data_IF_087185648758
#
_entry.id   IF_087185648758
#
_cell.length_a   1.000
_cell.length_b   1.000
_cell.length_c   1.000
_cell.angle_alpha   90.00
_cell.angle_beta   90.00
_cell.angle_gamma   90.00
#
_symmetry.space_group_name_H-M   'P 1'
#
loop_
_entity.id
_entity.type
_entity.pdbx_description
1 polymer ?
#
# COMPACT_ATOMS: atom_id res chain seq x y z
N UNK A 1 -0.26 11.96 -6.85
CA UNK A 1 -0.20 13.07 -7.42
C UNK A 1 -1.74 13.51 -7.94
N UNK A 2 -2.71 12.37 -8.94
CA UNK A 2 -3.90 11.99 -9.30
C UNK A 2 -4.88 12.70 -7.79
N UNK A 3 -4.78 12.44 -6.97
CA UNK A 3 -5.29 12.57 -5.48
C UNK A 3 -5.23 13.53 -5.40
N UNK A 4 -4.22 14.45 -5.55
CA UNK A 4 -3.58 15.23 -5.21
C UNK A 4 -4.50 16.74 -5.84
N UNK A 5 -4.07 16.38 -6.93
CA UNK A 5 -4.44 17.70 -8.39
C UNK A 5 -6.00 17.63 -8.06
N UNK A 6 -6.51 16.42 -7.74
CA UNK A 6 -8.31 16.36 -8.06
C UNK A 6 -9.15 17.14 -6.63
N UNK A 7 -7.80 16.92 -5.24
CA UNK A 7 -8.77 17.81 -4.53
C UNK A 7 -8.20 19.21 -4.52
N UNK A 8 -7.07 19.59 -4.86
CA UNK A 8 -6.64 20.87 -5.66
C UNK A 8 -7.63 21.99 -6.40
N UNK A 9 -7.93 20.75 -7.23
CA UNK A 9 -9.08 21.64 -8.12
C UNK A 9 -10.19 21.96 -7.73
N UNK A 10 -10.89 21.25 -6.62
CA UNK A 10 -11.62 21.49 -5.79
C UNK A 10 -11.95 22.21 -4.82
N UNK A 11 -10.53 23.04 -4.43
CA UNK A 11 -10.08 24.21 -4.23
C UNK A 11 -9.46 24.29 -2.34
N UNK A 12 -9.25 23.12 -2.76
CA UNK A 12 -8.78 22.61 -1.05
C UNK A 12 -6.86 22.73 -1.33
N UNK A 13 -6.47 22.75 -0.10
CA UNK A 13 -5.05 23.04 -0.24
C UNK A 13 -4.23 21.41 0.63
N UNK A 14 -3.27 21.50 -0.52
CA UNK A 14 -2.55 19.86 -0.58
C UNK A 14 -1.17 20.32 -0.46
N UNK A 15 -0.96 18.98 0.99
CA UNK A 15 0.69 19.14 0.98
C UNK A 15 0.71 17.65 0.58
N UNK A 16 1.45 17.52 -0.64
CA UNK A 16 2.34 16.56 -1.51
C UNK A 16 3.71 15.74 -0.77
N UNK A 17 3.61 15.30 -0.25
CA UNK A 17 5.07 14.71 0.86
C UNK A 17 5.53 13.70 -0.04
N UNK A 18 6.75 13.67 -1.14
CA UNK A 18 7.84 12.61 -1.28
C UNK A 18 8.72 12.51 -0.81
N UNK A 19 9.24 10.92 -0.77
CA UNK A 19 10.38 10.72 -0.45
C UNK A 19 11.81 11.17 -0.76
N UNK A 20 11.92 10.75 -2.30
CA UNK A 20 12.61 10.94 -3.40
C UNK A 20 12.79 12.59 -3.72
N UNK A 21 14.20 12.77 -4.55
CA UNK A 21 13.72 13.92 -5.21
C UNK A 21 13.07 14.84 -6.31
N UNK A 22 12.44 13.46 -6.80
CA UNK A 22 11.46 13.61 -7.71
C UNK A 22 10.51 12.81 -7.48
N UNK A 23 9.14 13.41 -8.31
CA UNK A 23 7.95 12.40 -8.21
C UNK A 23 8.10 11.31 -9.52
N UNK A 24 6.75 10.35 -9.49
CA UNK A 24 6.09 9.79 -10.24
C UNK A 24 6.36 8.40 -9.70
N UNK A 25 7.01 8.18 -8.61
CA UNK A 25 7.25 6.55 -8.58
C UNK A 25 7.69 5.75 -9.62
N UNK A 26 6.82 4.68 -9.31
CA UNK A 26 7.20 3.05 -10.35
C UNK A 26 6.91 3.67 -11.75
N UNK A 27 5.76 4.84 -11.71
CA UNK A 27 5.49 5.52 -13.31
C UNK A 27 7.22 5.46 -14.36
N UNK A 28 7.62 6.02 -13.62
CA UNK A 28 9.20 6.53 -14.40
C UNK A 28 9.99 5.52 -14.82
N UNK A 29 9.63 4.33 -14.61
CA UNK A 29 10.19 3.26 -15.12
C UNK A 29 9.60 2.22 -15.98
N UNK A 30 8.12 2.73 -16.73
CA UNK A 30 7.41 1.82 -17.38
C UNK A 30 7.22 2.66 -18.41
N UNK A 31 7.79 2.48 -19.80
CA UNK A 31 8.03 3.02 -20.84
C UNK A 31 6.86 3.30 -21.96
N UNK A 32 6.17 1.80 -21.74
CA UNK A 32 4.82 1.74 -22.98
C UNK A 32 4.00 0.47 -21.84
N UNK A 33 2.34 0.54 -22.33
CA UNK A 33 1.43 0.29 -22.01
C UNK A 33 0.70 -1.22 -23.12
N UNK A 34 0.18 -2.34 -22.74
CA UNK A 34 -0.29 -3.01 -23.62
C UNK A 34 -1.39 -2.18 -24.17
N UNK A 35 -2.15 -1.25 -23.05
CA UNK A 35 -3.29 -0.59 -23.23
C UNK A 35 -3.38 0.67 -24.70
N UNK A 36 -2.10 1.02 -24.99
CA UNK A 36 -1.76 1.59 -26.05
C UNK A 36 -1.59 3.26 -25.24
N UNK A 37 -2.07 3.44 -24.17
CA UNK A 37 -1.78 5.03 -23.64
C UNK A 37 -0.05 5.33 -23.35
N UNK A 38 0.28 6.46 -23.64
CA UNK A 38 1.90 6.15 -23.27
C UNK A 38 2.10 6.72 -21.76
N UNK A 39 2.61 6.35 -20.90
CA UNK A 39 2.67 6.33 -19.42
C UNK A 39 3.57 7.53 -19.13
N UNK A 40 4.48 7.26 -19.93
CA UNK A 40 5.75 8.72 -19.56
C UNK A 40 5.14 10.19 -20.22
N UNK A 41 4.12 10.25 -21.02
CA UNK A 41 3.65 11.69 -21.55
C UNK A 41 2.61 11.63 -20.24
N UNK A 42 2.00 10.98 -19.85
CA UNK A 42 0.78 10.76 -18.39
C UNK A 42 1.85 11.42 -17.39
N UNK A 43 2.81 10.69 -16.80
CA UNK A 43 4.20 11.38 -15.96
C UNK A 43 4.14 12.42 -16.41
N UNK A 44 4.43 12.92 -17.71
CA UNK A 44 4.91 14.29 -17.65
C UNK A 44 4.35 15.54 -17.49
N UNK A 45 3.23 14.94 -17.75
CA UNK A 45 1.60 15.77 -17.58
C UNK A 45 1.25 15.72 -16.59
N UNK A 46 1.22 15.13 -15.63
CA UNK A 46 0.75 15.18 -14.56
C UNK A 46 1.89 16.02 -13.38
N UNK A 47 3.15 15.19 -13.29
CA UNK A 47 4.00 16.08 -12.77
C UNK A 47 4.00 17.99 -13.21
N UNK A 48 3.71 17.85 -14.07
CA UNK A 48 3.89 19.76 -14.59
C UNK A 48 2.27 20.41 -14.14
N UNK A 49 1.73 19.26 -13.87
CA UNK A 49 0.26 20.05 -13.62
C UNK A 49 0.18 20.30 -11.93
N UNK A 50 0.74 19.13 -11.56
CA UNK A 50 0.99 19.34 -10.22
C UNK A 50 2.06 20.13 -9.29
N UNK A 51 3.27 20.51 -10.08
CA UNK A 51 4.23 21.56 -9.92
C UNK A 51 3.78 23.01 -9.98
N UNK A 52 2.81 23.42 -11.00
CA UNK A 52 2.13 24.44 -11.24
C UNK A 52 0.51 24.52 -10.46
N UNK A 53 0.75 23.77 -9.69
CA UNK A 53 -0.74 23.83 -9.12
C UNK A 53 -0.53 24.77 -7.55
N UNK A 54 -1.63 26.09 -7.77
CA UNK A 54 -1.03 27.02 -6.48
C UNK A 54 -1.57 26.40 -5.60
N UNK A 55 -2.59 25.76 -5.03
CA UNK A 55 -2.65 24.71 -3.96
C UNK A 55 -2.13 23.62 -3.66
N UNK A 56 -0.69 23.36 -4.13
CA UNK A 56 -0.44 22.16 -3.98
C UNK A 56 0.99 22.16 -3.64
N UNK A 57 1.22 22.11 -2.03
CA UNK A 57 2.70 22.48 -1.76
C UNK A 57 3.66 20.97 -1.82
N UNK A 58 4.34 20.78 -2.41
CA UNK A 58 5.33 19.93 -2.78
C UNK A 58 6.58 20.02 -1.93
N UNK A 59 6.64 18.85 -0.89
CA UNK A 59 7.70 18.41 -0.16
C UNK A 59 8.48 17.58 -0.85
N UNK A 60 9.32 17.57 -2.05
CA UNK A 60 10.37 16.64 -2.12
C UNK A 60 11.59 16.25 -0.75
N UNK A 61 12.34 15.03 -1.06
CA UNK A 61 13.17 14.88 0.10
C UNK A 61 13.09 14.59 1.50
N UNK A 62 11.50 14.49 1.62
CA UNK A 62 10.98 14.76 3.15
C UNK A 62 9.61 13.45 3.19
N UNK A 63 10.37 12.99 4.29
CA UNK A 63 9.16 12.17 4.94
C UNK A 63 8.70 12.22 6.51
N UNK A 64 7.69 11.30 6.66
CA UNK A 64 6.56 11.92 7.76
C UNK A 64 7.44 11.37 9.40
N UNK A 65 7.06 11.90 10.19
CA UNK A 65 8.43 10.99 11.30
C UNK A 65 7.03 11.38 12.51
N UNK A 66 5.81 12.12 12.63
CA UNK A 66 5.33 12.41 13.55
C UNK A 66 3.91 12.20 12.89
N UNK A 67 2.95 11.92 13.50
CA UNK A 67 1.50 11.93 13.36
C UNK A 67 0.60 11.75 14.08
N UNK A 68 -0.53 12.72 14.51
CA UNK A 68 -1.12 13.16 15.62
C UNK A 68 -1.87 13.47 15.54
N UNK A 69 -3.35 13.98 16.52
CA UNK A 69 -4.49 14.33 16.19
C UNK A 69 -5.92 13.59 15.65
N UNK A 70 -6.70 14.40 15.29
CA UNK A 70 -7.52 13.22 15.07
C UNK A 70 -8.44 13.79 13.38
N UNK A 71 -9.58 13.02 12.95
CA UNK A 71 -9.73 13.87 11.92
C UNK A 71 -10.40 15.22 11.94
N UNK A 72 -9.92 15.59 11.01
CA UNK A 72 -10.74 17.29 10.63
C UNK A 72 -9.46 18.07 11.32
N UNK A 73 -8.50 17.75 11.99
CA UNK A 73 -7.64 18.02 12.66
C UNK A 73 -6.28 17.43 13.48
N UNK A 74 -5.36 17.46 12.49
CA UNK A 74 -4.30 16.31 12.43
C UNK A 74 -3.07 17.55 12.22
N UNK A 75 -2.15 16.65 13.07
CA UNK A 75 -0.90 17.32 12.93
C UNK A 75 0.50 16.46 12.95
N UNK A 76 1.11 16.96 11.27
CA UNK A 76 1.98 15.65 11.07
C UNK A 76 3.29 16.58 11.02
N UNK A 77 4.85 16.51 11.65
CA UNK A 77 5.57 16.43 11.57
C UNK A 77 6.65 15.93 10.51
N UNK A 78 6.80 16.68 9.12
CA UNK A 78 7.73 16.43 8.12
C UNK A 78 9.32 16.68 8.45
N UNK A 79 10.29 15.72 8.44
CA UNK A 79 11.39 16.02 8.38
C UNK A 79 12.11 15.61 6.83
N UNK A 80 13.02 17.07 6.20
CA UNK A 80 13.68 16.88 5.48
C UNK A 80 15.16 16.25 5.63
N UNK A 81 15.28 15.27 4.57
CA UNK A 81 16.80 14.56 4.53
C UNK A 81 17.48 15.27 3.82
N UNK A 82 18.63 16.23 4.34
CA UNK A 82 19.26 17.15 3.70
C UNK A 82 20.23 16.84 2.88
N UNK A 83 21.02 17.49 1.75
CA UNK A 83 22.19 17.39 1.11
C UNK A 83 23.34 18.32 1.64
N UNK A 84 23.75 17.71 3.29
CA UNK A 84 24.85 17.83 3.64
C UNK A 84 24.46 19.35 5.28
N UNK A 85 23.33 19.47 4.96
CA UNK A 85 22.29 20.92 6.11
C UNK A 85 22.03 19.73 7.16
N UNK A 86 21.77 19.54 8.03
CA UNK A 86 21.24 18.76 9.34
C UNK A 86 20.02 18.71 9.04
N UNK A 87 18.97 17.58 9.25
CA UNK A 87 17.40 17.29 9.33
C UNK A 87 16.74 18.60 9.57
N UNK A 88 16.55 19.32 8.87
CA UNK A 88 14.69 20.58 9.25
C UNK A 88 13.74 19.98 9.53
N UNK A 89 13.24 19.69 10.40
CA UNK A 89 12.04 19.35 11.09
C UNK A 89 11.01 20.96 11.11
N UNK A 90 9.66 20.52 10.48
CA UNK A 90 8.49 21.07 10.35
C UNK A 90 6.98 20.91 10.83
N UNK A 91 6.41 21.35 11.49
CA UNK A 91 4.87 21.24 11.65
C UNK A 91 4.33 21.36 10.23
N UNK A 92 2.57 20.51 9.95
CA UNK A 92 1.75 20.84 9.35
C UNK A 92 0.90 20.34 9.72
N UNK A 93 0.01 21.49 9.44
CA UNK A 93 -1.88 20.97 10.15
C UNK A 93 -2.64 20.69 8.82
N UNK A 94 -3.56 19.16 9.12
CA UNK A 94 -4.31 19.02 7.90
C UNK A 94 -5.57 18.34 8.09
N UNK A 95 -6.79 18.20 7.43
CA UNK A 95 -7.90 18.13 7.83
C UNK A 95 -8.37 16.23 7.89
N UNK A 96 -7.40 15.42 6.71
CA UNK A 96 -7.34 14.01 6.23
C UNK A 96 -5.74 14.01 5.45
N UNK A 97 -5.68 12.78 5.91
CA UNK A 97 -4.35 11.88 5.50
C UNK A 97 -4.72 11.34 4.16
N UNK A 98 -3.86 11.19 3.43
CA UNK A 98 -3.80 10.19 2.49
C UNK A 98 -2.58 9.39 2.24
N UNK A 99 -2.60 7.81 1.76
CA UNK A 99 -1.62 7.06 2.10
C UNK A 99 -1.35 6.72 0.77
N UNK A 100 -0.32 6.79 0.10
CA UNK A 100 -0.14 6.80 -1.24
C UNK A 100 1.58 6.12 -1.55
N UNK A 101 2.11 5.53 -0.61
CA UNK A 101 3.06 5.43 -0.58
C UNK A 101 3.99 4.28 -1.80
N UNK A 102 2.92 3.68 -2.70
CA UNK A 102 3.63 2.56 -3.67
C UNK A 102 3.80 1.64 -3.31
N UNK A 103 4.46 0.98 -3.90
CA UNK A 103 4.92 -0.45 -3.68
C UNK A 103 5.89 -0.59 -4.51
N UNK A 104 6.80 -1.99 -4.65
CA UNK A 104 8.31 -2.08 -5.53
C UNK A 104 8.72 -3.26 -6.19
N UNK A 105 9.36 -3.57 -6.82
CA UNK A 105 9.68 -4.36 -7.78
C UNK A 105 10.58 -5.23 -6.51
N UNK A 106 10.21 -6.61 -6.52
CA UNK A 106 11.45 -7.37 -5.71
C UNK A 106 12.44 -7.73 -6.58
N UNK A 107 13.49 -7.46 -5.37
CA UNK A 107 14.53 -7.36 -6.33
C UNK A 107 15.62 -8.68 -5.34
N UNK A 108 15.89 -9.54 -5.38
CA UNK A 108 16.65 -10.77 -5.28
C UNK A 108 17.57 -11.71 -6.13
N UNK A 109 18.37 -12.54 -5.82
CA UNK A 109 18.77 -13.48 -6.76
C UNK A 109 18.68 -14.53 -7.20
N UNK A 110 16.65 -14.64 -6.92
CA UNK A 110 16.01 -15.64 -7.77
C UNK A 110 16.70 -16.02 -8.98
N UNK A 111 16.79 -17.16 -9.53
CA UNK A 111 17.58 -17.22 -10.88
C UNK A 111 18.61 -16.92 -11.36
N UNK A 112 19.49 -16.03 -10.48
CA UNK A 112 20.88 -15.90 -11.13
C UNK A 112 20.45 -14.64 -11.47
N UNK A 113 19.45 -13.76 -11.09
CA UNK A 113 19.43 -12.39 -11.17
C UNK A 113 20.48 -11.48 -10.79
N UNK A 114 20.92 -10.43 -10.93
CA UNK A 114 22.32 -10.04 -10.05
C UNK A 114 23.37 -10.91 -10.52
N UNK A 115 23.49 -11.95 -10.84
CA UNK A 115 24.57 -12.63 -10.73
C UNK A 115 25.05 -13.03 -12.19
N UNK A 116 23.73 -13.10 -13.48
CA UNK A 116 24.50 -13.21 -14.66
C UNK A 116 23.84 -12.07 -15.38
N UNK A 117 24.39 -11.38 -15.99
CA UNK A 117 23.90 -9.94 -17.00
C UNK A 117 23.02 -10.76 -17.96
N UNK A 118 22.68 -11.75 -18.28
CA UNK A 118 21.45 -12.04 -19.66
C UNK A 118 20.23 -12.10 -18.34
N UNK A 119 20.25 -12.54 -17.36
CA UNK A 119 18.81 -12.50 -16.40
C UNK A 119 18.49 -10.77 -16.02
N UNK A 120 17.49 -10.45 -16.49
CA UNK A 120 17.00 -9.21 -16.21
C UNK A 120 15.46 -9.34 -15.87
N UNK A 121 14.86 -8.45 -15.13
CA UNK A 121 13.54 -8.38 -14.33
C UNK A 121 12.84 -7.52 -15.92
N UNK A 122 11.64 -7.94 -15.58
CA UNK A 122 10.40 -7.51 -16.50
C UNK A 122 10.36 -6.10 -16.77
N UNK A 123 10.87 -5.16 -15.73
CA UNK A 123 10.97 -3.58 -16.02
C UNK A 123 12.65 -3.26 -16.70
N UNK A 124 13.36 -3.91 -16.68
CA UNK A 124 14.57 -4.06 -16.90
C UNK A 124 14.51 -4.58 -18.60
N UNK A 125 14.02 -5.41 -18.67
CA UNK A 125 13.90 -5.94 -20.38
C UNK A 125 13.00 -4.83 -21.03
N UNK A 126 12.22 -4.46 -20.29
CA UNK A 126 10.94 -3.15 -20.89
C UNK A 126 12.39 -1.70 -21.45
N UNK A 127 12.85 -1.54 -20.45
CA UNK A 127 13.74 -0.33 -20.54
C UNK A 127 14.86 -0.76 -21.89
N UNK A 128 15.43 -2.30 -21.57
CA UNK A 128 16.20 -2.33 -22.86
C UNK A 128 15.70 -2.09 -24.47
N UNK A 129 14.07 -3.02 -24.39
CA UNK A 129 13.74 -2.92 -25.40
C UNK A 129 13.67 -1.50 -26.08
N UNK A 130 13.24 -0.34 -25.13
CA UNK A 130 13.12 0.89 -25.21
C UNK A 130 14.63 1.80 -26.01
N UNK A 131 15.70 1.66 -25.18
CA UNK A 131 16.99 2.10 -25.11
C UNK A 131 17.86 1.38 -25.93
N UNK A 132 17.68 -0.05 -26.51
CA UNK A 132 18.73 -0.71 -27.12
C UNK A 132 17.95 -2.16 -28.23
N UNK A 133 16.94 -1.11 -29.00
CA UNK A 133 16.44 -2.15 -29.79
C UNK A 133 16.49 -3.03 -31.16
N UNK A 134 18.05 -2.71 -31.89
CA UNK A 134 18.69 -2.85 -32.32
C UNK A 134 19.31 -4.44 -31.20
N UNK A 135 19.93 -4.37 -30.11
CA UNK A 135 20.28 -5.25 -29.46
C UNK A 135 19.21 -7.03 -28.97
N UNK A 136 18.10 -6.27 -28.98
CA UNK A 136 16.90 -7.35 -28.95
C UNK A 136 16.55 -7.44 -30.09
N UNK A 137 16.97 -6.93 -31.44
CA UNK A 137 16.29 -7.77 -32.97
C UNK A 137 17.53 -8.88 -32.57
N UNK A 138 18.78 -8.78 -32.22
CA UNK A 138 19.45 -9.87 -32.35
C UNK A 138 19.47 -11.32 -31.55
N UNK A 139 18.61 -11.28 -30.58
CA UNK A 139 18.15 -12.33 -29.34
C UNK A 139 17.46 -13.24 -30.81
N UNK A 140 18.09 -14.58 -30.58
CA UNK A 140 17.31 -15.99 -31.02
C UNK A 140 16.38 -16.50 -30.17
N UNK A 141 16.64 -16.16 -28.59
CA UNK A 141 16.10 -17.13 -27.97
C UNK A 141 16.03 -16.55 -26.31
N UNK A 142 14.66 -16.66 -26.01
CA UNK A 142 14.23 -15.95 -24.46
C UNK A 142 12.82 -16.23 -24.36
N UNK A 143 13.79 -16.56 -23.04
CA UNK A 143 12.68 -17.17 -21.88
C UNK A 143 11.84 -16.41 -20.72
N UNK A 144 11.24 -16.25 -20.64
CA UNK A 144 10.54 -15.22 -19.67
C UNK A 144 9.70 -16.43 -18.52
N UNK A 145 10.17 -15.85 -17.19
CA UNK A 145 9.41 -16.74 -16.09
C UNK A 145 8.50 -16.19 -15.35
N UNK A 146 7.11 -16.31 -15.30
CA UNK A 146 6.04 -16.05 -14.72
C UNK A 146 6.32 -16.14 -12.83
N UNK A 147 5.75 -15.53 -11.77
CA UNK A 147 5.40 -15.61 -10.48
C UNK A 147 6.61 -15.92 -9.57
N UNK A 148 7.90 -14.60 -10.01
CA UNK A 148 9.30 -15.28 -9.46
C UNK A 148 8.82 -14.54 -7.98
N UNK A 149 9.24 -15.21 -7.22
CA UNK A 149 9.14 -15.04 -5.90
C UNK A 149 9.88 -15.06 -5.04
N UNK A 150 10.15 -13.81 -3.73
CA UNK A 150 11.49 -14.00 -2.96
C UNK A 150 11.65 -15.71 -2.19
N UNK A 151 12.58 -16.32 -2.24
CA UNK A 151 13.47 -17.46 -1.38
C UNK A 151 12.58 -17.36 -0.17
N UNK A 152 12.03 -18.21 0.56
CA UNK A 152 11.75 -18.41 1.56
C UNK A 152 10.51 -17.84 2.23
N UNK A 153 10.32 -17.01 1.25
CA UNK A 153 8.84 -16.03 1.41
C UNK A 153 7.74 -16.78 0.57
N UNK A 154 6.42 -17.55 1.72
CA UNK A 154 5.30 -17.40 0.99
C UNK A 154 4.62 -16.21 0.84
N UNK A 155 5.03 -15.50 0.02
CA UNK A 155 4.23 -14.51 -0.84
C UNK A 155 2.88 -15.24 -1.46
N UNK A 156 1.75 -15.38 -0.53
CA UNK A 156 0.84 -15.83 -0.80
C UNK A 156 -0.35 -14.59 -1.88
N UNK A 157 0.24 -13.93 -2.26
CA UNK A 157 -0.37 -13.78 -3.47
C UNK A 157 -0.02 -13.08 -4.92
N UNK A 158 -0.97 -13.27 -5.64
CA UNK A 158 -0.53 -12.39 -7.43
C UNK A 158 -0.06 -11.44 -7.15
N UNK A 159 0.78 -10.83 -8.16
CA UNK A 159 1.11 -9.68 -8.16
C UNK A 159 0.61 -8.92 -9.44
N UNK A 160 -0.59 -9.44 -9.99
CA UNK A 160 -1.89 -8.94 -11.15
C UNK A 160 -1.18 -8.97 -12.12
N UNK A 161 -0.23 -8.06 -12.41
CA UNK A 161 0.42 -7.13 -13.42
C UNK A 161 1.09 -7.65 -14.36
N UNK A 162 2.21 -8.45 -13.81
CA UNK A 162 3.05 -9.27 -14.22
C UNK A 162 2.65 -10.30 -15.50
N UNK A 163 1.79 -10.89 -15.85
CA UNK A 163 1.56 -11.96 -17.02
C UNK A 163 1.09 -10.48 -17.71
N UNK A 164 0.49 -9.40 -17.55
CA UNK A 164 -0.26 -8.53 -19.12
C UNK A 164 1.17 -7.43 -19.76
N UNK A 165 2.31 -7.61 -18.74
CA UNK A 165 3.90 -6.88 -18.66
C UNK A 165 4.14 -8.21 -19.76
N UNK A 166 4.24 -9.42 -19.23
CA UNK A 166 5.09 -10.46 -19.96
C UNK A 166 4.44 -10.13 -21.12
N UNK A 167 3.70 -10.04 -21.44
CA UNK A 167 2.70 -10.03 -23.17
C UNK A 167 2.87 -8.86 -23.52
N UNK A 168 2.98 -8.46 -23.27
CA UNK A 168 3.45 -6.75 -23.94
C UNK A 168 5.46 -6.87 -24.47
N UNK A 169 5.64 -7.16 -23.54
CA UNK A 169 7.08 -7.42 -23.65
C UNK A 169 7.41 -8.11 -24.86
N UNK A 170 6.77 -9.51 -24.69
CA UNK A 170 6.79 -10.48 -25.68
C UNK A 170 6.25 -10.00 -27.21
N UNK A 171 5.35 -9.81 -27.09
CA UNK A 171 4.75 -8.94 -28.24
C UNK A 171 5.96 -7.97 -28.93
N UNK A 172 6.27 -6.89 -28.33
CA UNK A 172 7.29 -6.26 -28.33
C UNK A 172 8.57 -6.71 -29.25
N UNK A 173 9.13 -7.63 -28.30
CA UNK A 173 10.14 -8.51 -28.50
C UNK A 173 10.06 -9.24 -30.29
N UNK A 174 8.86 -9.77 -30.75
CA UNK A 174 8.28 -10.60 -31.51
C UNK A 174 7.97 -9.54 -33.11
N UNK A 175 7.69 -7.99 -32.50
CA UNK A 175 7.50 -7.08 -33.65
C UNK A 175 8.94 -6.41 -34.23
N UNK A 176 9.96 -6.42 -33.06
CA UNK A 176 11.18 -5.96 -33.42
C UNK A 176 12.06 -6.87 -34.36
N UNK A 177 12.20 -8.74 -33.66
CA UNK A 177 12.54 -9.80 -34.57
C UNK A 177 11.62 -10.89 -34.48
N UNK A 178 10.60 -10.66 -35.26
CA UNK A 178 9.75 -11.91 -35.76
C UNK A 178 9.88 -13.28 -35.43
N UNK A 179 11.30 -13.84 -35.74
CA UNK A 179 12.16 -14.77 -36.07
C UNK A 179 12.55 -15.15 -34.55
N UNK A 180 12.77 -14.38 -33.67
CA UNK A 180 13.15 -14.64 -31.72
C UNK A 180 12.25 -15.55 -31.66
N UNK A 181 12.55 -16.91 -30.36
CA UNK A 181 11.85 -17.75 -30.49
C UNK A 181 11.77 -17.29 -29.11
N UNK A 182 10.38 -17.12 -28.54
CA UNK A 182 10.15 -16.52 -27.43
C UNK A 182 9.29 -17.22 -26.34
N UNK A 183 9.47 -17.68 -25.26
CA UNK A 183 9.28 -18.75 -24.31
C UNK A 183 8.79 -17.98 -23.06
N UNK A 184 6.76 -19.03 -22.57
CA UNK A 184 6.55 -18.13 -21.63
C UNK A 184 6.46 -19.36 -20.70
N UNK A 185 6.71 -19.16 -19.12
CA UNK A 185 6.96 -20.38 -18.66
C UNK A 185 6.26 -20.11 -17.09
N UNK A 186 5.29 -20.30 -17.21
CA UNK A 186 3.88 -20.08 -16.45
C UNK A 186 3.47 -21.27 -15.23
N UNK A 187 2.51 -20.50 -14.41
CA UNK A 187 1.68 -21.47 -13.87
C UNK A 187 0.20 -21.56 -14.43
N UNK A 188 -0.58 -20.14 -13.90
CA UNK A 188 -1.81 -20.10 -14.54
C UNK A 188 -1.51 -18.37 -15.29
N UNK A 189 -1.86 -18.18 -16.73
CA UNK A 189 -2.01 -16.97 -17.05
C UNK A 189 -3.42 -16.54 -16.35
N UNK A 190 -3.04 -15.03 -15.90
CA UNK A 190 -4.18 -13.96 -15.38
C UNK A 190 -3.90 -12.73 -16.30
N UNK A 191 -4.41 -12.77 -17.46
CA UNK A 191 -4.92 -11.85 -18.52
C UNK A 191 -6.25 -11.37 -18.58
N UNK A 192 -6.72 -11.55 -17.13
CA UNK A 192 -8.27 -10.91 -17.44
C UNK A 192 -9.01 -9.95 -18.05
N UNK A 193 -10.12 -10.11 -18.31
CA UNK A 193 -11.24 -9.25 -19.07
C UNK A 193 -10.74 -8.93 -20.43
N UNK A 194 -10.73 -7.43 -20.74
CA UNK A 194 -10.18 -7.71 -22.18
C UNK A 194 -8.78 -7.44 -22.71
N UNK A 195 -7.53 -8.18 -21.26
CA UNK A 195 -6.48 -8.46 -21.68
C UNK A 195 -6.00 -9.90 -22.22
N UNK A 196 -7.17 -10.52 -22.00
CA UNK A 196 -7.27 -11.76 -22.61
C UNK A 196 -6.58 -11.55 -24.39
N UNK A 197 -7.11 -9.87 -25.05
CA UNK A 197 -7.08 -10.25 -26.47
C UNK A 197 -4.76 -10.01 -26.74
N UNK A 198 -4.34 -9.68 -25.40
CA UNK A 198 -3.04 -9.35 -25.74
C UNK A 198 -2.12 -11.27 -25.59
N UNK A 199 -3.09 -11.75 -24.72
CA UNK A 199 -2.67 -13.46 -24.78
C UNK A 199 -2.90 -13.84 -26.12
N UNK A 200 -3.81 -13.57 -26.44
CA UNK A 200 -4.08 -14.21 -28.16
C UNK A 200 -3.49 -13.31 -28.91
N UNK A 201 -2.49 -12.69 -29.09
CA UNK A 201 -2.02 -11.73 -30.34
C UNK A 201 -0.54 -12.20 -29.93
N UNK A 202 -0.12 -12.44 -28.30
CA UNK A 202 0.99 -13.00 -27.95
C UNK A 202 0.72 -14.28 -29.04
N UNK A 203 0.25 -14.94 -29.06
CA UNK A 203 0.01 -16.51 -29.38
C UNK A 203 -0.01 -16.81 -31.11
N UNK A 204 -0.62 -15.79 -31.88
CA UNK A 204 -0.53 -16.03 -33.32
C UNK A 204 0.34 -15.15 -33.73
N UNK A 205 1.20 -13.96 -32.63
CA UNK A 205 2.56 -14.35 -32.99
C UNK A 205 4.02 -14.97 -33.04
N UNK A 206 3.67 -16.65 -32.52
CA UNK A 206 4.26 -17.70 -32.07
C UNK A 206 4.95 -17.80 -31.11
N UNK A 207 4.49 -16.97 -29.93
CA UNK A 207 5.10 -16.88 -28.58
C UNK A 207 4.58 -18.46 -27.73
N UNK A 208 5.59 -19.31 -27.12
CA UNK A 208 4.83 -20.38 -27.45
C UNK A 208 5.05 -20.72 -25.22
N UNK A 209 3.78 -21.30 -24.77
CA UNK A 209 3.49 -21.06 -23.48
C UNK A 209 3.44 -22.53 -23.17
N UNK A 210 4.13 -22.52 -21.49
CA UNK A 210 4.72 -23.96 -21.12
C UNK A 210 4.13 -23.90 -19.41
N UNK A 211 3.37 -24.59 -19.18
CA UNK A 211 2.80 -24.57 -18.04
C UNK A 211 3.73 -25.58 -16.71
N UNK A 212 4.23 -24.61 -15.77
CA UNK A 212 5.02 -25.42 -14.71
C UNK A 212 3.87 -25.89 -13.30
N UNK A 213 4.28 -26.50 -12.21
CA UNK A 213 3.77 -26.10 -11.06
C UNK A 213 4.33 -25.81 -9.85
N UNK A 214 4.30 -25.57 -8.58
CA UNK A 214 4.60 -25.32 -7.84
C UNK A 214 5.79 -26.34 -6.68
N UNK A 215 5.91 -27.40 -7.36
CA UNK A 215 6.22 -28.45 -6.93
C UNK A 215 7.65 -28.66 -8.01
N UNK A 216 7.33 -28.62 -9.12
CA UNK A 216 8.04 -28.59 -10.22
C UNK A 216 8.62 -27.40 -11.07
N UNK A 217 9.67 -26.66 -10.56
CA UNK A 217 9.73 -25.25 -10.71
C UNK A 217 11.04 -25.44 -11.88
N UNK A 218 10.93 -24.08 -12.59
CA UNK A 218 12.22 -24.39 -13.61
C UNK A 218 13.33 -24.17 -13.38
N UNK A 219 14.40 -24.94 -13.33
CA UNK A 219 15.63 -24.94 -13.00
C UNK A 219 16.78 -23.91 -13.56
N UNK A 220 17.40 -23.33 -13.48
CA UNK A 220 18.21 -22.40 -14.50
C UNK A 220 19.57 -21.96 -13.68
N UNK A 221 20.44 -22.79 -14.22
CA UNK A 221 22.14 -22.59 -14.59
C UNK A 221 23.06 -22.16 -15.03
N UNK A 222 23.51 -22.01 -14.92
CA UNK A 222 24.94 -21.75 -16.14
C UNK A 222 25.70 -22.83 -15.97
N UNK A 223 25.58 -23.36 -17.39
CA UNK A 223 26.70 -24.62 -17.79
C UNK A 223 27.61 -24.41 -19.00
N UNK A 224 29.00 -24.90 -18.83
CA UNK A 224 29.92 -24.22 -19.85
C UNK A 224 29.70 -22.90 -21.08
N UNK A 225 29.45 -22.01 -19.56
CA UNK A 225 29.16 -20.89 -20.02
C UNK A 225 27.79 -20.29 -20.70
N UNK A 226 27.08 -20.86 -21.24
CA UNK A 226 25.60 -21.05 -21.83
C UNK A 226 24.44 -21.02 -20.02
N UNK A 227 23.66 -20.03 -20.58
CA UNK A 227 22.53 -19.94 -19.54
C UNK A 227 21.49 -21.45 -19.92
N UNK A 228 21.34 -22.61 -19.03
CA UNK A 228 20.24 -23.11 -19.64
C UNK A 228 19.19 -22.93 -18.60
N UNK A 229 17.97 -23.20 -18.90
CA UNK A 229 16.88 -23.16 -18.59
C UNK A 229 15.97 -24.31 -18.68
N UNK A 230 15.66 -25.21 -17.38
CA UNK A 230 15.01 -26.80 -17.83
C UNK A 230 13.92 -26.25 -16.77
N UNK A 231 12.70 -26.77 -17.35
CA UNK A 231 10.98 -27.28 -17.17
C UNK A 231 10.83 -28.47 -17.62
N UNK A 232 9.74 -29.35 -16.46
CA UNK A 232 9.29 -30.45 -16.91
C UNK A 232 7.60 -29.77 -17.30
N UNK A 233 7.56 -30.20 -18.81
CA UNK A 233 6.38 -30.87 -19.85
C UNK A 233 5.05 -31.29 -18.89
N UNK A 234 4.22 -30.82 -18.80
CA UNK A 234 3.05 -31.12 -18.05
C UNK A 234 2.07 -32.15 -18.51
N UNK A 235 2.12 -31.70 -19.79
CA UNK A 235 1.81 -32.79 -21.05
C UNK A 235 1.93 -34.21 -21.89
N UNK A 236 3.47 -33.38 -22.12
CA UNK A 236 4.46 -34.59 -22.70
C UNK A 236 4.99 -35.71 -21.83
N UNK A 237 5.42 -34.87 -20.00
CA UNK A 237 5.66 -35.73 -19.29
C UNK A 237 7.49 -35.69 -19.40
N UNK A 238 8.11 -35.09 -20.54
CA UNK A 238 9.18 -34.97 -20.85
C UNK A 238 9.88 -33.72 -20.33
N UNK A 239 11.31 -33.58 -19.45
CA UNK A 239 12.48 -32.46 -19.21
C UNK A 239 12.53 -31.85 -20.97
N UNK A 240 11.82 -30.36 -20.87
CA UNK A 240 12.48 -29.46 -21.74
C UNK A 240 13.35 -28.86 -21.34
N UNK A 241 14.52 -28.45 -21.79
CA UNK A 241 15.55 -28.02 -22.31
C UNK A 241 16.15 -26.56 -22.70
N UNK A 242 16.16 -24.93 -22.53
CA UNK A 242 16.41 -24.12 -23.44
C UNK A 242 17.67 -24.04 -22.94
N UNK A 243 18.39 -22.90 -24.14
CA UNK A 243 19.84 -22.22 -24.02
C UNK A 243 19.42 -20.58 -24.63
N UNK A 244 18.84 -19.78 -23.95
CA UNK A 244 18.22 -18.92 -23.71
C UNK A 244 19.24 -17.53 -24.22
N UNK A 245 19.46 -16.52 -24.79
CA UNK A 245 20.63 -15.66 -25.00
C UNK A 245 19.78 -14.16 -23.51
N UNK A 246 18.33 -14.39 -23.00
CA UNK A 246 18.05 -13.56 -22.36
C UNK A 246 17.21 -14.57 -21.59
N UNK A 247 16.99 -14.14 -20.00
CA UNK A 247 15.71 -14.65 -19.21
C UNK A 247 15.43 -14.05 -18.84
N UNK A 248 14.12 -13.57 -18.62
CA UNK A 248 13.08 -12.20 -18.27
C UNK A 248 12.66 -13.08 -16.67
N UNK A 249 12.62 -11.94 -16.10
CA UNK A 249 11.84 -12.38 -14.56
C UNK A 249 10.93 -11.79 -14.47
N UNK A 250 9.37 -12.03 -14.18
CA UNK A 250 8.70 -11.72 -13.24
C UNK A 250 8.38 -11.65 -12.24
N UNK A 251 9.33 -10.73 -11.53
CA UNK A 251 8.71 -10.60 -10.05
C UNK A 251 7.94 -10.35 -9.68
N UNK A 252 7.74 -10.29 -8.18
CA UNK A 252 6.84 -10.49 -7.46
C UNK A 252 6.94 -8.38 -7.25
N UNK A 253 5.63 -8.03 -7.14
CA UNK A 253 5.50 -6.82 -6.29
C UNK A 253 5.09 -7.01 -4.73
N UNK A 254 6.49 -6.01 -4.28
CA UNK A 254 6.82 -6.18 -2.87
C UNK A 254 5.78 -4.82 -2.44
N UNK A 255 5.63 -5.17 -1.15
CA UNK A 255 5.28 -3.38 -0.86
C UNK A 255 6.20 -3.40 -0.72
N UNK A 256 6.27 -1.62 -0.18
CA UNK A 256 6.94 -0.51 0.23
C UNK A 256 7.90 -0.55 1.57
N UNK A 257 9.14 -0.44 1.50
CA UNK A 257 10.35 -0.45 2.67
C UNK A 257 9.76 0.11 4.20
N UNK A 258 9.34 1.48 3.91
CA UNK A 258 8.64 2.32 4.20
C UNK A 258 7.20 1.63 5.39
N UNK A 259 6.65 0.50 4.49
CA UNK A 259 4.85 0.98 5.18
C UNK A 259 5.43 0.31 6.50
N UNK A 260 6.07 -0.32 7.50
CA UNK A 260 5.92 -0.85 8.42
C UNK A 260 6.45 0.55 9.33
N UNK A 261 7.25 1.10 9.17
CA UNK A 261 7.52 2.41 9.44
C UNK A 261 6.28 3.20 9.92
N UNK A 262 5.65 3.53 8.30
CA UNK A 262 4.75 4.59 8.34
C UNK A 262 3.54 3.93 8.76
N UNK A 263 2.98 2.62 9.47
CA UNK A 263 2.36 2.07 10.03
C UNK A 263 2.44 2.28 10.88
N UNK A 264 3.34 1.81 11.97
CA UNK A 264 3.90 2.75 12.98
C UNK A 264 3.39 3.95 13.57
N UNK A 265 4.13 4.80 12.58
CA UNK A 265 3.74 6.15 12.90
C UNK A 265 2.73 6.79 12.90
N UNK A 266 1.57 6.13 12.26
CA UNK A 266 0.07 6.65 11.79
C UNK A 266 -0.84 5.70 12.76
N UNK A 267 -0.32 5.24 13.34
CA UNK A 267 -0.79 3.50 13.80
C UNK A 267 -2.12 2.74 13.05
N UNK A 268 -1.17 2.54 12.02
CA UNK A 268 -2.28 1.80 10.84
C UNK A 268 -2.50 0.18 10.60
N UNK A 269 -3.08 -0.27 9.99
CA UNK A 269 -2.84 -1.89 10.07
C UNK A 269 -2.22 -2.17 8.76
N UNK A 270 -1.48 -3.43 8.85
CA UNK A 270 -0.67 -4.18 7.36
C UNK A 270 -1.35 -5.40 7.52
N UNK A 271 -1.75 -5.73 6.08
CA UNK A 271 -2.11 -6.79 5.66
C UNK A 271 -1.03 -7.73 6.04
N UNK A 272 -0.80 -9.58 5.96
CA UNK A 272 0.18 -10.47 6.41
C UNK A 272 1.37 -9.98 5.28
N UNK A 273 1.09 -9.71 4.14
CA UNK A 273 1.82 -9.70 2.99
C UNK A 273 2.69 -7.72 3.46
N UNK A 274 2.00 -6.82 4.47
CA UNK A 274 2.59 -6.21 4.48
C UNK A 274 2.48 -5.10 3.60
N UNK A 275 1.04 -5.13 3.07
CA UNK A 275 0.41 -3.54 2.42
C UNK A 275 -0.14 -3.51 3.32
N UNK A 276 -1.12 -1.75 3.06
CA UNK A 276 -1.93 -1.32 4.21
C UNK A 276 -3.15 -2.25 3.96
N UNK A 277 -4.04 -2.34 4.91
CA UNK A 277 -5.19 -3.24 4.82
C UNK A 277 -6.28 -2.25 4.69
N UNK A 278 -7.06 -1.67 4.33
CA UNK A 278 -8.51 -0.98 4.02
C UNK A 278 -9.62 -1.51 5.33
N UNK A 279 -10.13 -0.49 5.63
CA UNK A 279 -11.74 -0.83 6.75
C UNK A 279 -12.90 -2.07 6.45
N UNK A 280 -13.04 -2.02 4.83
CA UNK A 280 -13.73 -2.86 4.34
C UNK A 280 -13.51 -2.90 2.81
N UNK A 281 -13.12 -4.25 2.46
CA UNK A 281 -12.92 -4.84 1.29
C UNK A 281 -13.82 -4.26 0.08
N UNK A 282 -14.91 -4.16 0.64
CA UNK A 282 -16.42 -3.55 -0.40
C UNK A 282 -16.87 -2.37 -0.50
N UNK A 283 -16.98 -2.07 1.29
CA UNK A 283 -17.61 -0.80 1.68
C UNK A 283 -17.40 0.39 1.37
N UNK A 284 -15.88 0.09 2.20
CA UNK A 284 -14.99 0.78 2.11
C UNK A 284 -13.39 0.74 1.83
N UNK A 285 -13.34 0.71 0.80
CA UNK A 285 -11.91 0.09 0.02
C UNK A 285 -10.64 1.11 0.26
N UNK A 286 -11.43 2.64 0.11
CA UNK A 286 -10.28 3.53 0.51
C UNK A 286 -10.06 4.30 1.74
N UNK A 287 -10.67 3.93 2.48
CA UNK A 287 -10.58 4.14 3.89
C UNK A 287 -9.82 3.30 4.82
N UNK A 288 -9.17 4.01 6.04
CA UNK A 288 -8.78 2.89 7.15
C UNK A 288 -9.88 2.58 7.81
N UNK A 289 -9.82 2.25 9.42
CA UNK A 289 -10.78 1.94 10.59
C UNK A 289 -10.53 3.78 11.17
N UNK A 290 -9.40 4.33 11.01
CA UNK A 290 -9.29 5.57 11.67
C UNK A 290 -10.10 6.43 10.51
N UNK A 291 -10.47 7.20 10.82
CA UNK A 291 -11.81 8.36 10.03
C UNK A 291 -10.60 9.37 9.84
N UNK A 292 -10.82 9.64 8.88
CA UNK A 292 -9.91 10.97 8.14
C UNK A 292 -8.49 10.44 7.22
N UNK A 293 -8.09 9.06 7.48
CA UNK A 293 -7.29 8.49 7.00
C UNK A 293 -7.56 7.91 5.91
N UNK A 294 -6.98 7.67 4.87
CA UNK A 294 -7.18 6.96 3.39
C UNK A 294 -6.33 6.66 2.78
N UNK A 295 -6.22 5.52 1.92
CA UNK A 295 -5.23 4.97 0.91
C UNK A 295 -5.75 5.06 -0.58
N UNK A 296 -4.50 4.89 -1.13
CA UNK A 296 -4.38 4.79 -2.40
C UNK A 296 -3.77 3.93 -3.39
N UNK A 297 -3.75 3.48 -4.80
CA UNK A 297 -2.53 3.31 -5.42
C UNK A 297 -2.16 1.70 -4.79
N UNK A 298 -0.79 1.28 -5.05
CA UNK A 298 0.08 0.20 -4.86
C UNK A 298 0.24 0.14 -3.27
N UNK A 299 0.23 1.19 -2.61
CA UNK A 299 0.18 1.21 -1.40
C UNK A 299 -0.78 -0.06 -0.54
N UNK A 300 -1.68 -0.11 -0.93
CA UNK A 300 -2.96 -1.25 -0.52
C UNK A 300 -2.73 -2.54 -1.31
N UNK A 301 -2.34 -2.68 -2.52
CA UNK A 301 -1.90 -4.47 -3.15
C UNK A 301 -1.88 -3.94 -4.36
N UNK A 302 -0.83 -4.83 -5.36
CA UNK A 302 -0.48 -4.47 -6.62
C UNK A 302 -1.96 -4.27 -7.99
N UNK A 303 -1.51 -3.12 -8.36
CA UNK A 303 -2.30 -2.57 -9.16
C UNK A 303 -2.12 -2.07 -10.64
N UNK A 304 -3.15 -2.29 -12.03
CA UNK A 304 -2.76 -1.63 -13.22
C UNK A 304 -3.22 0.04 -13.10
N UNK A 305 -2.20 0.51 -13.88
CA UNK A 305 -2.10 2.17 -13.45
C UNK A 305 -4.04 2.97 -13.85
N UNK A 306 -4.53 2.11 -14.69
CA UNK A 306 -5.93 2.44 -14.80
C UNK A 306 -6.82 2.70 -13.40
N UNK A 307 -6.70 1.39 -12.72
CA UNK A 307 -6.79 1.35 -11.25
C UNK A 307 -6.71 1.97 -10.31
N UNK A 308 -5.29 2.23 -10.51
CA UNK A 308 -4.74 2.97 -9.63
C UNK A 308 -4.64 4.63 -9.53
N UNK A 309 -5.11 4.66 -11.01
CA UNK A 309 -5.60 6.41 -11.19
C UNK A 309 -7.37 6.61 -10.43
N UNK A 310 -7.65 5.27 -11.21
CA UNK A 310 -9.17 5.24 -10.93
C UNK A 310 -9.46 4.92 -8.70
N UNK A 311 -8.74 4.27 -8.31
CA UNK A 311 -8.52 4.30 -6.91
C UNK A 311 -8.22 5.81 -6.26
N UNK A 312 -7.22 6.44 -6.66
CA UNK A 312 -6.86 8.02 -6.42
C UNK A 312 -7.84 8.74 -6.32
N UNK A 313 -8.71 8.91 -7.44
CA UNK A 313 -10.06 9.50 -7.75
C UNK A 313 -11.03 9.69 -6.84
N UNK A 314 -11.21 8.37 -6.49
CA UNK A 314 -12.12 7.96 -5.81
C UNK A 314 -11.59 8.33 -4.12
N UNK A 315 -10.20 7.70 -3.88
CA UNK A 315 -9.79 8.26 -2.47
C UNK A 315 -10.14 9.95 -2.18
N UNK A 316 -9.93 10.56 -3.15
CA UNK A 316 -9.89 11.85 -3.54
C UNK A 316 -11.68 12.61 -3.27
N UNK A 317 -12.74 11.79 -3.87
CA UNK A 317 -13.82 11.81 -3.51
C UNK A 317 -14.33 11.60 -1.93
N UNK A 318 -14.14 10.78 -1.40
CA UNK A 318 -13.88 9.84 0.16
C UNK A 318 -13.46 11.41 0.76
N UNK A 319 -12.21 11.81 0.86
CA UNK A 319 -11.46 12.86 1.23
C UNK A 319 -12.26 14.16 1.34
N UNK A 320 -12.74 14.56 0.27
CA UNK A 320 -13.75 15.39 0.20
C UNK A 320 -14.99 15.67 0.81
N UNK A 321 -15.30 14.28 1.27
CA UNK A 321 -16.90 14.10 2.41
C UNK A 321 -16.62 14.72 3.48
N UNK A 322 -15.18 14.52 3.77
CA UNK A 322 -14.64 15.48 5.39
C UNK A 322 -14.16 16.63 5.20
N UNK A 323 -13.24 17.22 4.08
CA UNK A 323 -13.07 18.55 3.66
C UNK A 323 -14.31 19.64 3.68
N UNK A 324 -15.38 18.98 2.85
CA UNK A 324 -16.41 19.64 2.49
C UNK A 324 -17.37 20.11 3.75
N UNK A 325 -16.78 19.90 4.68
CA UNK A 325 -18.15 20.11 6.29
C UNK A 325 -17.35 21.05 7.13
N UNK A 326 -17.79 21.95 7.48
CA UNK A 326 -17.48 22.66 8.57
C UNK A 326 -17.22 22.34 9.84
N UNK A 327 -18.28 21.43 10.10
CA UNK A 327 -18.68 20.89 11.45
C UNK A 327 -18.69 19.32 10.82
N UNK A 328 -18.11 18.30 12.11
CA UNK A 328 -18.50 16.86 11.75
C UNK A 328 -18.67 16.50 12.82
N UNK A 329 -19.96 15.39 12.75
CA UNK A 329 -20.27 14.78 13.79
C UNK A 329 -19.91 13.11 14.38
N UNK A 330 -19.00 13.01 15.38
CA UNK A 330 -18.79 12.66 15.37
C UNK A 330 -19.26 11.42 16.82
N UNK A 331 -19.14 10.21 17.10
CA UNK A 331 -19.66 9.18 17.89
C UNK A 331 -20.00 10.05 19.18
N UNK A 332 -21.06 10.02 19.94
CA UNK A 332 -21.32 10.17 21.13
C UNK A 332 -20.89 9.05 22.20
N UNK A 333 -20.61 8.14 21.84
CA UNK A 333 -20.04 6.91 22.68
C UNK A 333 -18.49 6.94 23.05
N UNK A 334 -18.41 7.91 24.11
CA UNK A 334 -17.09 8.69 24.34
C UNK A 334 -16.93 8.24 26.14
N UNK A 335 -16.02 8.08 26.51
CA UNK A 335 -15.74 8.22 27.77
C UNK A 335 -15.37 9.68 28.45
N UNK A 336 -16.07 9.75 29.65
CA UNK A 336 -16.09 11.31 30.42
C UNK A 336 -15.76 10.95 31.71
N UNK A 337 -14.39 11.93 32.14
CA UNK A 337 -14.01 11.90 33.32
C UNK A 337 -14.88 12.99 34.45
N UNK A 338 -15.60 12.28 35.59
CA UNK A 338 -16.16 13.02 36.76
C UNK A 338 -14.61 13.59 37.46
N UNK A 339 -14.13 14.51 37.50
CA UNK A 339 -13.00 15.12 38.23
C UNK A 339 -13.19 15.35 39.86
N UNK A 340 -14.78 15.16 40.24
CA UNK A 340 -14.95 15.32 41.18
C UNK A 340 -15.08 13.85 42.28
N UNK A 341 -14.78 12.48 41.23
CA UNK A 341 -14.50 11.64 41.72
C UNK A 341 -12.62 10.90 41.34
N UNK A 342 -11.85 12.00 40.42
CA UNK A 342 -10.61 11.43 39.86
C UNK A 342 -9.56 11.81 40.93
N UNK A 343 -8.93 10.86 41.58
CA UNK A 343 -7.61 10.66 42.49
C UNK A 343 -6.28 10.93 41.91
N UNK A 344 -6.42 10.95 40.37
CA UNK A 344 -5.03 11.38 39.42
C UNK A 344 -4.31 9.89 39.57
N UNK A 345 -4.58 8.68 39.91
CA UNK A 345 -3.93 7.39 39.95
C UNK A 345 -3.05 7.18 38.07
N UNK A 346 -3.51 7.88 37.13
CA UNK A 346 -2.81 7.47 36.14
C UNK A 346 -3.26 5.97 34.91
N UNK A 347 -3.92 5.31 36.27
CA UNK A 347 -4.44 3.87 34.85
C UNK A 347 -5.46 4.12 33.87
N UNK A 348 -6.40 4.93 33.72
CA UNK A 348 -6.79 5.17 32.41
C UNK A 348 -5.63 5.69 31.03
N UNK A 349 -4.41 6.42 31.46
CA UNK A 349 -3.91 7.04 30.34
C UNK A 349 -3.03 5.47 30.28
N UNK A 350 -2.52 4.58 31.23
CA UNK A 350 -1.63 3.87 31.38
C UNK A 350 -2.56 2.62 29.96
N UNK A 351 -3.94 2.56 30.02
CA UNK A 351 -4.48 1.24 29.93
C UNK A 351 -5.16 1.47 28.38
N UNK A 352 -5.29 2.98 27.74
CA UNK A 352 -5.98 3.42 27.00
C UNK A 352 -4.67 2.81 25.62
N UNK A 353 -5.74 1.77 24.52
CA UNK A 353 -4.87 1.48 23.66
C UNK A 353 -4.23 2.38 22.45
N UNK A 354 -4.90 3.58 22.60
CA UNK A 354 -5.16 4.57 21.97
C UNK A 354 -3.88 5.80 22.36
N UNK A 355 -3.69 5.91 23.79
CA UNK A 355 -3.00 7.06 24.73
C UNK A 355 -3.74 8.38 25.01
N UNK A 356 -4.90 8.07 24.35
CA UNK A 356 -6.08 9.26 24.85
C UNK A 356 -6.27 9.95 25.89
N UNK A 357 -5.91 9.72 27.19
CA UNK A 357 -6.35 9.73 28.53
C UNK A 357 -5.22 10.64 28.87
N UNK A 358 -5.50 12.12 28.80
CA UNK A 358 -4.08 13.27 29.12
C UNK A 358 -4.55 14.03 30.67
N UNK A 359 -3.57 14.11 31.71
CA UNK A 359 -3.55 14.47 32.73
C UNK A 359 -3.67 15.83 32.69
N UNK A 360 -4.86 17.02 33.25
CA UNK A 360 -5.07 18.16 32.80
C UNK A 360 -4.31 18.64 34.26
N UNK A 361 -3.37 19.90 34.04
CA UNK A 361 -2.78 20.38 35.66
C UNK A 361 -3.42 21.39 35.84
N UNK A 362 -4.43 21.78 35.37
CA UNK A 362 -5.43 23.12 35.58
C UNK A 362 -6.35 22.41 36.25
N UNK A 363 -6.80 21.21 36.07
CA UNK A 363 -8.24 20.17 36.73
C UNK A 363 -7.88 20.43 38.12
N UNK A 364 -8.63 20.36 38.94
CA UNK A 364 -8.97 19.83 40.56
C UNK A 364 -9.45 18.59 40.63
N UNK A 365 -8.71 17.11 40.83
CA UNK A 365 -9.38 16.13 41.35
C UNK A 365 -9.73 16.09 43.11
N UNK A 366 -9.96 14.71 43.64
CA UNK A 366 -10.56 14.78 44.96
C UNK A 366 -9.77 15.14 45.77
N UNK A 367 -9.98 16.22 46.64
CA UNK A 367 -9.13 16.32 48.10
C UNK A 367 -8.12 17.55 47.48
N UNK A 368 -8.47 18.19 46.47
CA UNK A 368 -7.64 19.48 46.09
C UNK A 368 -5.85 18.74 45.12
N UNK A 369 -6.20 17.59 44.57
CA UNK A 369 -4.96 17.28 43.99
C UNK A 369 -4.73 18.37 43.06
N UNK A 370 -4.37 18.58 42.34
CA UNK A 370 -3.33 19.41 41.55
C UNK A 370 -3.45 18.46 40.32
N UNK A 371 -4.57 18.34 39.29
CA UNK A 371 -4.03 17.17 38.03
C UNK A 371 -5.34 16.38 37.71
N UNK A 372 -6.20 16.48 37.01
CA UNK A 372 -7.52 15.38 36.98
C UNK A 372 -7.13 14.87 35.62
N UNK A 373 -7.36 13.70 35.32
CA UNK A 373 -7.75 12.92 33.85
C UNK A 373 -8.34 13.58 33.03
N UNK A 374 -8.48 14.02 32.05
CA UNK A 374 -9.16 14.42 31.06
C UNK A 374 -8.92 13.55 29.76
N UNK A 375 -10.05 13.53 29.45
CA UNK A 375 -9.83 12.20 27.94
C UNK A 375 -10.49 13.63 26.57
N UNK A 376 -10.08 13.68 25.83
CA UNK A 376 -10.67 14.60 24.49
C UNK A 376 -11.66 14.17 23.79
N UNK A 377 -12.95 14.59 24.31
CA UNK A 377 -13.97 13.75 23.49
C UNK A 377 -13.70 13.50 21.80
N UNK A 378 -13.00 14.19 21.00
CA UNK A 378 -12.84 14.00 19.96
C UNK A 378 -11.87 12.68 19.08
N UNK A 379 -10.57 12.24 20.10
CA UNK A 379 -10.13 11.20 19.86
C UNK A 379 -11.02 10.15 20.71
N UNK A 380 -11.32 10.12 21.47
CA UNK A 380 -11.99 9.05 22.19
C UNK A 380 -13.07 7.88 21.44
N UNK A 381 -12.57 6.86 21.28
CA UNK A 381 -12.81 5.58 20.45
C UNK A 381 -14.40 4.99 21.09
N UNK A 382 -14.40 4.99 22.22
CA UNK A 382 -15.31 4.97 22.39
C UNK A 382 -15.46 3.26 23.12
N UNK A 383 -14.20 2.68 23.49
CA UNK A 383 -13.93 1.29 23.50
C UNK A 383 -14.25 0.66 25.26
N UNK A 384 -14.14 1.58 25.86
CA UNK A 384 -14.42 1.41 27.54
C UNK A 384 -13.25 0.50 28.69
N UNK A 385 -11.90 0.81 27.58
CA UNK A 385 -11.07 0.14 28.43
C UNK A 385 -10.93 1.03 29.57
N UNK A 386 -10.56 2.23 29.81
CA UNK A 386 -10.43 3.38 30.89
C UNK A 386 -11.30 3.63 31.88
N UNK A 387 -12.90 3.24 31.14
CA UNK A 387 -14.07 3.53 32.19
C UNK A 387 -13.66 1.96 33.31
N UNK A 388 -13.47 0.06 32.71
CA UNK A 388 -13.36 -0.66 33.37
C UNK A 388 -12.38 -0.83 33.91
N UNK A 389 -11.54 -0.16 33.96
CA UNK A 389 -10.22 0.16 34.59
C UNK A 389 -9.84 1.08 35.96
N UNK A 390 -10.90 1.67 35.64
CA UNK A 390 -10.85 3.49 36.34
C UNK A 390 -11.30 2.80 38.38
N UNK A 391 -9.90 2.66 38.97
CA UNK A 391 -10.50 2.19 40.44
C UNK A 391 -11.45 2.83 41.43
N UNK A 392 -11.61 4.52 41.31
CA UNK A 392 -12.46 5.20 41.53
C UNK A 392 -13.76 5.46 40.56
N UNK A 393 -14.08 4.59 40.02
CA UNK A 393 -15.01 4.83 38.75
C UNK A 393 -15.68 6.20 38.61
N UNK A 394 -14.74 6.73 38.39
CA UNK A 394 -14.47 8.55 38.11
C UNK A 394 -14.44 8.10 36.46
N UNK A 395 -14.46 7.62 35.77
CA UNK A 395 -14.69 7.41 34.09
C UNK A 395 -15.97 6.31 33.67
N UNK A 396 -16.87 7.54 32.76
CA UNK A 396 -18.11 6.77 32.48
C UNK A 396 -17.99 6.31 31.12
N UNK A 397 -18.88 5.98 30.59
CA UNK A 397 -18.83 5.42 28.94
C UNK A 397 -19.89 5.97 28.48
N UNK A 398 -20.58 7.07 27.98
CA UNK A 398 -21.77 7.54 27.36
C UNK A 398 -22.30 6.79 26.62
N UNK A 399 -23.85 6.33 27.11
CA UNK A 399 -24.10 5.25 26.27
C UNK A 399 -24.03 4.03 26.64
N UNK A 400 -23.30 3.62 27.64
CA UNK A 400 -22.84 2.67 28.14
C UNK A 400 -21.96 2.71 30.01
N UNK A 401 -23.61 3.55 30.45
CA UNK A 401 -23.11 3.80 31.94
C UNK A 401 -22.89 2.52 32.64
N UNK A 402 -22.55 2.94 33.73
CA UNK A 402 -22.65 1.60 35.05
C UNK A 402 -23.88 1.31 34.98
N UNK A 403 -24.83 2.56 35.19
CA UNK A 403 -26.22 1.85 35.68
C UNK A 403 -27.00 1.35 35.01
N UNK A 404 -26.72 1.66 33.30
CA UNK A 404 -27.38 0.54 32.20
C UNK A 404 -26.59 -0.61 31.70
N UNK A 405 -25.53 -0.91 32.10
CA UNK A 405 -24.63 -2.40 32.06
C UNK A 405 -25.07 -3.03 33.25
N UNK A 406 -25.04 -2.03 34.55
CA UNK A 406 -24.69 -3.69 35.31
C UNK A 406 -26.54 -3.66 36.14
N UNK A 407 -27.14 -4.71 35.83
CA UNK A 407 -28.38 -4.80 35.84
C UNK A 407 -28.65 -5.00 37.55
N UNK A 408 -29.09 -4.63 38.18
CA UNK A 408 -28.68 -5.07 39.74
C UNK A 408 -29.70 -6.46 39.98
N UNK A 409 -30.90 -6.79 39.59
CA UNK A 409 -32.20 -6.93 40.11
C UNK A 409 -32.42 -8.06 38.85
N UNK A 410 -32.08 -8.46 37.56
CA UNK A 410 -32.44 -9.45 36.95
C UNK A 410 -31.39 -10.47 37.04
N UNK A 411 -31.84 -11.76 37.21
CA UNK A 411 -30.44 -12.87 36.95
C UNK A 411 -30.81 -12.94 35.47
N UNK A 412 -29.92 -12.49 34.96
CA UNK A 412 -29.54 -12.79 33.37
C UNK A 412 -28.91 -14.30 33.11
N UNK A 413 -28.58 -15.00 34.26
CA UNK A 413 -29.18 -16.52 33.86
C UNK A 413 -30.23 -16.99 34.53
N UNK A 414 -31.13 -17.47 34.07
CA UNK A 414 -32.04 -17.85 34.53
C UNK A 414 -32.36 -18.38 36.15
N UNK A 415 -33.37 -18.19 36.93
CA UNK A 415 -33.81 -18.82 37.88
C UNK A 415 -34.24 -20.83 37.48
N UNK A 416 -33.53 -21.11 38.86
CA UNK A 416 -33.67 -22.79 38.90
C UNK A 416 -34.92 -22.96 40.05
N UNK A 417 -35.54 -23.29 39.32
CA UNK A 417 -37.05 -23.72 39.69
C UNK A 417 -36.57 -25.25 40.15
N UNK A 418 -37.19 -25.05 41.77
CA UNK A 418 -36.84 -26.33 42.58
C UNK A 418 -38.00 -26.89 42.53
N UNK A 419 -38.32 -28.00 41.72
CA UNK A 419 -39.42 -28.51 41.61
C UNK A 419 -39.19 -29.71 43.03
#
# INVERSE_FOLDING_TARGET
>A
MTAALTIADEGYDVYLVEKEDQLGGNLRNIHYTAEGPDPQRLLRSLVKQVECHERIAIYKNTQLVKFSGHVGNFKSVLRRNGNGRGPQEWEIEHGVAIVATGAREHRGTEYLHGLDPRVLTQLELEKRIVEEPEEIAKLDEVVMIQCVRPYGEAADYCSRTCCTNTMKNAIAIKRLNPNCRVYVLYKDLITYGFREQYYTEARQRGVIFLRYTEESKPDVRVVYGSLRVAVDDLIMGDELVFHPNLLALSMATAPGETNRELARIMNLPLSREGFFLEAHLKLRPMDFVEDGIFLCGLAHYPKFIEETIAHALATAGRAMTILGKDILELSAVIAEVDQSKCVGCLTCVRTCPFGIPAIQHEATGVGGIVGAAYIEPAQCTGCGTCTSECPANAIQLRHYHDDQVIVRDQAVLGQWLAT
#
